data_IF_485544328648
#
_entry.id   IF_485544328648
#
_cell.length_a   1.000
_cell.length_b   1.000
_cell.length_c   1.000
_cell.angle_alpha   90.00
_cell.angle_beta   90.00
_cell.angle_gamma   90.00
#
_symmetry.space_group_name_H-M   'P 1'
#
loop_
_entity.id
_entity.type
_entity.pdbx_description
1 polymer ?
#
# COMPACT_ATOMS: atom_id res chain seq x y z
N UNK A 1 -22.65 -6.75 13.12
CA UNK A 1 -21.75 -7.15 12.21
C UNK A 1 -20.70 -5.76 11.54
N UNK A 2 -19.53 -6.13 11.30
CA UNK A 2 -18.95 -4.85 10.96
C UNK A 2 -19.87 -4.65 9.51
N UNK A 3 -20.03 -3.36 9.34
CA UNK A 3 -20.43 -2.77 8.43
C UNK A 3 -19.50 -3.02 7.08
N UNK A 4 -20.29 -3.77 5.77
CA UNK A 4 -19.40 -4.47 4.97
C UNK A 4 -18.90 -3.16 4.02
N UNK A 5 -19.50 -2.17 4.00
CA UNK A 5 -19.29 -0.92 3.30
C UNK A 5 -18.30 -0.03 3.96
N UNK A 6 -18.16 0.14 5.06
CA UNK A 6 -17.47 0.39 5.70
C UNK A 6 -15.66 -0.65 5.65
N UNK A 7 -15.55 -1.98 5.58
CA UNK A 7 -14.35 -2.67 5.36
C UNK A 7 -14.03 -2.49 3.80
N UNK A 8 -15.13 -2.54 3.19
CA UNK A 8 -15.00 -2.14 1.40
C UNK A 8 -14.19 -0.65 0.93
N UNK A 9 -14.70 0.08 1.79
CA UNK A 9 -13.82 1.58 1.76
C UNK A 9 -12.91 1.96 2.11
N UNK A 10 -12.72 1.01 3.12
CA UNK A 10 -11.40 0.95 4.09
C UNK A 10 -10.30 0.35 3.13
N UNK A 11 -10.53 -1.06 2.70
CA UNK A 11 -9.76 -2.07 1.83
C UNK A 11 -9.60 -0.87 0.34
N UNK A 12 -10.31 -0.14 0.00
CA UNK A 12 -10.32 0.36 -1.37
C UNK A 12 -9.51 1.82 -1.18
N UNK A 13 -9.52 2.34 0.16
CA UNK A 13 -8.32 3.51 0.38
C UNK A 13 -6.83 2.58 0.70
N UNK A 14 -6.57 1.63 1.21
CA UNK A 14 -5.78 1.25 1.70
C UNK A 14 -5.10 0.54 0.53
N UNK A 15 -5.62 -0.05 -0.88
CA UNK A 15 -5.06 -0.57 -2.05
C UNK A 15 -4.88 1.25 -2.94
N UNK A 16 -5.91 1.79 -2.53
CA UNK A 16 -5.49 3.28 -3.76
C UNK A 16 -4.49 3.93 -3.20
N UNK A 17 -4.24 4.24 -1.98
CA UNK A 17 -3.50 5.02 -1.64
C UNK A 17 -1.76 4.66 -1.66
N UNK A 18 -1.74 3.28 -1.42
CA UNK A 18 -0.52 2.43 -1.33
C UNK A 18 -0.47 2.06 -2.85
N UNK A 19 -0.93 2.47 -3.81
CA UNK A 19 -0.50 2.08 -5.19
C UNK A 19 -0.27 3.50 -5.32
N UNK A 20 -1.00 4.44 -5.19
CA UNK A 20 -0.56 6.25 -5.45
C UNK A 20 0.99 6.18 -4.99
N UNK A 21 1.53 5.75 -3.53
CA UNK A 21 2.28 6.40 -3.65
C UNK A 21 4.00 5.33 -4.01
N UNK A 22 3.30 3.95 -4.08
CA UNK A 22 4.16 2.61 -4.09
C UNK A 22 4.99 2.83 -6.04
N UNK A 23 3.83 3.22 -7.27
CA UNK A 23 4.11 3.71 -8.27
C UNK A 23 5.28 4.86 -8.78
N UNK A 24 5.01 5.98 -8.21
CA UNK A 24 5.89 6.93 -8.93
C UNK A 24 7.31 6.54 -7.96
N UNK A 25 7.49 6.27 -6.71
CA UNK A 25 8.31 5.17 -5.85
C UNK A 25 9.28 4.05 -6.81
N UNK A 26 8.47 3.28 -7.73
CA UNK A 26 9.10 2.08 -8.31
C UNK A 26 9.45 2.73 -9.56
N UNK A 27 9.52 3.98 -10.12
CA UNK A 27 9.38 4.63 -11.21
C UNK A 27 10.89 5.44 -11.07
N UNK A 28 10.74 5.91 -9.75
CA UNK A 28 12.32 6.71 -9.00
C UNK A 28 13.78 5.76 -8.86
N UNK A 29 13.41 4.63 -8.13
CA UNK A 29 14.55 3.49 -8.38
C UNK A 29 14.93 2.90 -8.88
N UNK A 30 13.90 2.19 -10.32
CA UNK A 30 14.06 1.37 -11.11
C UNK A 30 14.39 2.03 -12.63
N UNK A 31 13.56 3.13 -12.94
CA UNK A 31 13.19 3.46 -14.20
C UNK A 31 14.92 4.39 -14.28
N UNK A 32 15.68 4.54 -15.75
CA UNK A 32 16.65 5.70 -15.82
C UNK A 32 16.30 6.65 -16.41
N UNK A 33 16.46 7.61 -16.69
CA UNK A 33 16.93 8.78 -17.71
C UNK A 33 14.98 8.76 -18.41
N UNK A 34 15.49 8.82 -19.41
CA UNK A 34 13.84 8.47 -20.65
C UNK A 34 12.59 7.42 -20.50
N UNK A 35 13.26 6.61 -19.81
CA UNK A 35 12.22 5.25 -19.44
C UNK A 35 11.00 6.62 -18.13
N UNK A 36 11.76 7.37 -17.62
CA UNK A 36 10.73 7.87 -16.46
C UNK A 36 9.88 8.43 -17.47
N UNK A 37 10.12 9.04 -18.42
CA UNK A 37 8.85 9.88 -18.93
C UNK A 37 7.61 8.99 -19.09
N UNK A 38 6.53 9.21 -19.07
CA UNK A 38 5.54 8.80 -18.93
C UNK A 38 5.06 7.98 -20.33
N UNK A 39 4.44 6.85 -20.29
CA UNK A 39 4.33 6.42 -21.59
C UNK A 39 5.23 5.60 -22.07
N UNK A 40 6.66 5.81 -22.01
CA UNK A 40 7.89 5.14 -22.77
C UNK A 40 7.68 3.49 -21.65
N UNK A 41 7.52 3.54 -20.84
CA UNK A 41 7.38 1.82 -19.74
C UNK A 41 6.00 1.85 -18.99
N UNK A 42 5.39 2.74 -18.66
CA UNK A 42 4.44 2.91 -17.54
C UNK A 42 3.48 4.14 -18.07
N UNK A 43 2.37 4.27 -18.11
CA UNK A 43 1.79 5.09 -18.28
C UNK A 43 1.26 6.07 -17.09
N UNK A 44 2.54 6.68 -16.39
CA UNK A 44 2.22 7.23 -14.90
C UNK A 44 1.39 8.41 -14.87
N UNK A 45 1.39 9.32 -15.69
CA UNK A 45 0.40 10.33 -16.06
C UNK A 45 -0.54 10.02 -15.59
N UNK A 46 -1.63 9.21 -16.76
CA UNK A 46 -3.00 8.65 -17.04
C UNK A 46 -3.44 7.74 -15.43
N UNK A 47 -2.58 6.74 -15.18
CA UNK A 47 -2.71 6.15 -14.30
C UNK A 47 -2.71 6.53 -12.76
N UNK A 48 -1.75 7.38 -12.32
CA UNK A 48 -1.70 8.06 -11.36
C UNK A 48 -2.91 8.79 -11.11
N UNK A 49 -3.37 9.48 -12.55
CA UNK A 49 -4.41 10.68 -12.06
C UNK A 49 -5.30 9.85 -11.91
N UNK A 50 -5.76 8.71 -12.57
CA UNK A 50 -6.90 7.71 -12.02
C UNK A 50 -7.09 7.65 -10.41
N UNK A 51 -6.47 6.82 -10.44
CA UNK A 51 -6.11 6.59 -8.74
C UNK A 51 -6.15 7.49 -7.80
N UNK A 52 -5.43 8.93 -8.31
CA UNK A 52 -5.54 10.22 -7.42
C UNK A 52 -7.64 10.91 -6.66
N UNK A 53 -8.11 10.30 -8.52
CA UNK A 53 -9.47 10.61 -8.45
C UNK A 53 -10.34 9.74 -7.75
N UNK A 54 -9.85 8.21 -7.70
CA UNK A 54 -10.47 7.25 -6.76
C UNK A 54 -10.30 7.32 -5.58
N UNK A 55 -8.92 7.99 -5.09
CA UNK A 55 -8.66 8.27 -4.01
C UNK A 55 -9.69 9.20 -3.06
N UNK A 56 -9.88 10.14 -4.19
CA UNK A 56 -10.84 11.23 -3.73
C UNK A 56 -12.02 11.01 -3.73
N UNK A 57 -12.78 10.53 -4.43
CA UNK A 57 -14.24 9.48 -4.30
C UNK A 57 -14.25 8.77 -2.92
N UNK A 58 -13.37 7.78 -2.97
CA UNK A 58 -12.98 6.46 -1.65
C UNK A 58 -12.94 7.69 -0.23
N UNK A 59 -12.42 8.99 -0.52
CA UNK A 59 -11.74 9.40 0.92
C UNK A 59 -13.53 10.75 1.21
N UNK A 60 -13.80 10.76 0.43
CA UNK A 60 -15.76 11.49 0.51
C UNK A 60 -16.50 10.27 0.93
N UNK A 61 -16.57 9.16 0.32
CA UNK A 61 -17.12 7.36 0.49
C UNK A 61 -16.84 7.54 2.24
N UNK A 62 -15.87 7.83 2.33
CA UNK A 62 -15.32 7.16 3.53
C UNK A 62 -15.57 8.38 4.89
N UNK A 63 -15.31 9.37 4.66
CA UNK A 63 -16.09 10.03 5.81
C UNK A 63 -17.81 10.66 5.58
N UNK A 64 -18.12 9.96 4.40
CA UNK A 64 -19.77 9.46 4.48
C UNK A 64 -20.12 8.64 5.61
N UNK A 65 -19.61 7.18 5.30
CA UNK A 65 -19.61 6.18 5.95
C UNK A 65 -19.42 6.87 7.26
N UNK A 66 -18.09 7.36 8.03
CA UNK A 66 -18.21 7.55 9.24
C UNK A 66 -19.11 8.42 9.84
N UNK A 67 -19.91 9.35 9.08
CA UNK A 67 -20.64 10.30 9.41
C UNK A 67 -22.06 9.60 9.71
N UNK A 68 -22.40 8.45 8.95
CA UNK A 68 -23.46 7.64 8.99
C UNK A 68 -23.28 6.59 10.46
N UNK A 69 -22.05 6.16 10.66
CA UNK A 69 -21.65 5.24 11.73
C UNK A 69 -22.12 6.34 13.34
N UNK A 70 -21.70 7.88 13.05
CA UNK A 70 -21.40 8.13 14.50
C UNK A 70 -23.38 8.87 14.54
N UNK A 71 -23.76 8.71 13.52
CA UNK A 71 -24.81 9.42 13.35
C UNK A 71 -25.99 8.60 14.12
N UNK A 72 -25.76 7.11 13.70
CA UNK A 72 -27.08 5.63 13.69
C UNK A 72 -27.86 5.85 12.85
N UNK A 73 -27.21 6.35 11.67
CA UNK A 73 -28.51 6.65 10.57
C UNK A 73 -27.64 6.04 8.84
N UNK A 74 -28.70 5.65 8.59
CA UNK A 74 -27.86 5.06 7.02
C UNK A 74 -27.46 5.78 5.94
N UNK A 75 -26.81 5.65 5.33
CA UNK A 75 -25.82 6.50 4.24
C UNK A 75 -26.78 7.83 3.76
N UNK A 76 -28.00 7.51 3.29
CA UNK A 76 -29.05 8.14 2.83
C UNK A 76 -29.09 9.36 3.71
N UNK A 77 -29.38 9.44 5.05
CA UNK A 77 -29.89 9.71 5.61
C UNK A 77 -28.81 10.93 6.45
N UNK A 78 -27.65 10.86 6.00
CA UNK A 78 -26.69 11.72 6.86
C UNK A 78 -26.95 13.01 6.17
N UNK A 79 -27.25 13.90 7.48
CA UNK A 79 -27.51 15.47 7.11
C UNK A 79 -25.57 16.42 7.32
N UNK A 80 -25.95 17.50 6.44
CA UNK A 80 -25.20 18.28 6.15
C UNK A 80 -24.23 19.17 7.08
N UNK A 81 -25.16 19.17 8.64
CA UNK A 81 -24.30 19.21 9.52
C UNK A 81 -23.79 18.24 10.11
N UNK A 82 -24.15 17.32 10.65
CA UNK A 82 -23.01 16.18 10.89
C UNK A 82 -21.88 16.01 10.11
N UNK A 83 -21.66 16.48 8.42
CA UNK A 83 -20.36 16.04 7.99
C UNK A 83 -19.95 17.56 8.29
N UNK A 84 -20.91 18.41 8.28
CA UNK A 84 -19.79 19.65 8.53
C UNK A 84 -18.86 19.83 10.00
N UNK A 85 -19.78 19.20 10.85
CA UNK A 85 -19.10 18.97 12.02
C UNK A 85 -17.72 18.18 12.11
N UNK A 86 -18.13 17.06 11.45
CA UNK A 86 -16.73 16.16 11.29
C UNK A 86 -15.67 16.54 11.02
N UNK A 87 -15.92 17.79 9.88
CA UNK A 87 -14.71 18.20 8.91
C UNK A 87 -14.07 19.11 9.62
N UNK A 88 -14.96 20.14 10.19
CA UNK A 88 -14.34 21.35 10.53
C UNK A 88 -14.18 21.42 11.98
N UNK A 89 -15.03 20.17 13.08
CA UNK A 89 -14.93 20.46 14.53
C UNK A 89 -14.02 19.09 15.10
N UNK A 90 -13.32 17.99 14.33
CA UNK A 90 -12.63 17.08 14.47
C UNK A 90 -10.94 16.65 13.87
N UNK A 91 -10.24 16.29 14.71
CA UNK A 91 -9.08 15.96 14.10
C UNK A 91 -9.28 14.53 13.06
N UNK A 92 -9.85 13.53 12.70
CA UNK A 92 -9.97 13.27 11.78
C UNK A 92 -10.34 13.94 10.30
N UNK A 93 -11.13 14.97 10.54
CA UNK A 93 -11.99 15.86 9.87
C UNK A 93 -10.23 16.72 8.95
N UNK A 94 -9.57 17.22 9.97
CA UNK A 94 -8.67 18.10 9.99
C UNK A 94 -7.71 16.71 8.67
N UNK A 95 -7.56 15.50 9.29
CA UNK A 95 -6.38 15.01 8.92
C UNK A 95 -7.46 14.22 7.42
N UNK A 96 -8.12 14.21 7.02
CA UNK A 96 -9.33 14.17 5.82
C UNK A 96 -8.90 15.56 4.70
N UNK A 97 -9.21 16.59 5.39
CA UNK A 97 -8.60 17.57 4.18
C UNK A 97 -6.98 17.52 4.16
N UNK A 98 -6.15 17.41 5.46
CA UNK A 98 -5.16 17.09 4.46
C UNK A 98 -4.98 16.02 2.99
N UNK A 99 -5.74 14.70 3.36
CA UNK A 99 -5.40 14.04 2.65
C UNK A 99 -5.97 14.58 1.32
N UNK A 100 -7.39 15.00 1.26
CA UNK A 100 -7.83 15.88 0.02
C UNK A 100 -6.79 16.54 -0.48
N UNK A 101 -5.98 17.89 0.28
CA UNK A 101 -5.22 18.64 -0.14
C UNK A 101 -3.99 17.88 -0.52
N UNK A 102 -3.35 16.60 -0.47
CA UNK A 102 -2.04 16.03 -1.12
C UNK A 102 -2.92 15.35 -2.56
N UNK A 103 -4.31 14.58 -2.30
CA UNK A 103 -4.51 14.37 -3.37
C UNK A 103 -4.61 15.24 -4.81
N UNK A 104 -5.37 16.19 -4.59
CA UNK A 104 -5.55 17.41 -5.36
C UNK A 104 -4.14 17.76 -5.43
N UNK A 105 -3.29 17.69 -4.74
CA UNK A 105 -1.62 17.94 -5.45
C UNK A 105 -1.00 16.98 -6.46
N UNK A 106 -1.21 15.27 -5.99
CA UNK A 106 -0.90 14.70 -6.99
C UNK A 106 -1.51 14.38 -8.27
N UNK A 107 -3.13 15.13 -8.37
CA UNK A 107 -3.58 15.46 -9.78
C UNK A 107 -2.55 16.35 -10.48
N UNK A 108 -2.46 17.41 -9.74
CA UNK A 108 -1.47 18.61 -10.45
C UNK A 108 -0.51 18.18 -10.83
N UNK A 109 0.07 17.12 -10.04
CA UNK A 109 1.50 17.04 -10.69
C UNK A 109 1.75 15.95 -11.67
N UNK A 110 0.21 14.93 -11.59
CA UNK A 110 0.17 14.02 -12.74
C UNK A 110 0.32 14.99 -14.47
N UNK A 111 -0.25 15.94 -14.20
CA UNK A 111 -0.21 16.72 -15.66
C UNK A 111 1.26 17.53 -15.54
N UNK A 112 1.57 18.10 -14.38
CA UNK A 112 2.44 19.48 -14.65
C UNK A 112 3.74 18.49 -14.76
N UNK A 113 5.45 19.11 -15.08
CA UNK A 113 6.32 18.84 -14.43
C UNK A 113 6.90 17.61 -15.18
N UNK A 114 6.42 17.12 -16.05
CA UNK A 114 7.12 16.03 -16.79
C UNK A 114 7.87 16.40 -18.04
N UNK A 115 8.18 17.77 -18.38
CA UNK A 115 9.74 17.73 -18.47
C UNK A 115 10.48 17.36 -18.41
N UNK A 116 10.36 17.09 -16.62
CA UNK A 116 11.42 16.74 -16.13
C UNK A 116 11.15 15.75 -14.94
N UNK A 117 11.48 14.25 -15.91
CA UNK A 117 10.25 13.14 -15.25
C UNK A 117 10.59 13.15 -13.88
N UNK A 118 11.77 13.28 -12.95
CA UNK A 118 12.55 12.80 -12.09
C UNK A 118 12.03 13.78 -11.02
N UNK A 119 11.53 15.23 -11.50
CA UNK A 119 11.06 16.01 -10.58
C UNK A 119 9.52 15.88 -10.28
N UNK A 120 8.67 15.21 -11.61
CA UNK A 120 7.14 14.86 -11.51
C UNK A 120 7.05 13.38 -10.50
N UNK A 121 8.52 12.50 -10.94
CA UNK A 121 8.07 11.30 -10.04
C UNK A 121 8.38 11.50 -8.28
N UNK A 122 9.02 12.81 -8.13
CA UNK A 122 9.30 13.05 -6.76
C UNK A 122 8.34 13.81 -6.26
N UNK A 123 7.73 14.62 -6.73
CA UNK A 123 6.61 15.62 -6.35
C UNK A 123 5.32 14.53 -5.91
N UNK A 124 5.22 13.85 -7.10
CA UNK A 124 4.34 12.62 -7.03
C UNK A 124 4.16 11.79 -6.02
N UNK A 125 5.51 11.30 -5.55
CA UNK A 125 5.47 10.23 -4.62
C UNK A 125 5.98 10.99 -2.73
N UNK A 126 5.98 12.34 -2.81
CA UNK A 126 5.63 13.05 -1.90
C UNK A 126 4.58 13.04 -1.31
N UNK A 127 3.99 13.32 -2.20
CA UNK A 127 2.28 14.35 -1.94
C UNK A 127 1.47 12.95 -1.84
N UNK A 128 1.76 11.64 -2.26
CA UNK A 128 1.03 10.67 -2.31
C UNK A 128 1.36 9.93 -0.77
N UNK A 129 3.11 10.05 -0.32
CA UNK A 129 3.36 9.54 0.77
C UNK A 129 2.68 10.45 1.79
N UNK A 130 2.20 11.76 1.88
CA UNK A 130 1.80 12.18 2.96
C UNK A 130 0.02 11.98 2.87
N UNK A 131 -0.22 11.56 1.75
CA UNK A 131 -1.75 11.36 1.48
C UNK A 131 -2.18 9.87 2.21
N UNK A 132 -1.12 8.88 2.14
CA UNK A 132 -1.29 7.55 2.50
C UNK A 132 -0.75 7.57 4.12
N UNK A 133 0.47 8.39 4.30
CA UNK A 133 0.28 8.58 6.00
C UNK A 133 -0.68 9.21 7.05
N UNK A 134 -1.70 9.68 6.21
CA UNK A 134 -3.30 10.02 7.03
C UNK A 134 -4.05 8.80 7.24
N UNK A 135 -3.61 7.97 6.94
CA UNK A 135 -4.26 6.71 7.48
C UNK A 135 -3.83 6.04 8.46
N UNK A 136 -2.88 6.42 9.10
CA UNK A 136 -2.09 6.10 10.18
C UNK A 136 -3.46 6.75 11.61
N UNK A 137 -3.42 7.75 11.15
CA UNK A 137 -4.61 8.74 12.50
C UNK A 137 -5.59 8.24 12.05
N UNK A 138 -6.58 7.53 11.72
CA UNK A 138 -7.68 6.99 11.58
C UNK A 138 -7.70 5.83 11.89
N UNK A 139 -6.32 5.19 12.43
CA UNK A 139 -6.41 3.92 13.39
C UNK A 139 -5.92 4.28 14.78
N UNK A 140 -5.36 3.48 15.56
CA UNK A 140 -5.43 2.95 16.99
C UNK A 140 -4.37 4.20 17.57
N UNK A 141 -3.27 4.68 16.38
CA UNK A 141 -2.11 5.10 16.95
C UNK A 141 -2.77 6.81 17.43
N UNK A 142 -3.54 7.21 16.92
CA UNK A 142 -3.74 8.50 17.17
C UNK A 142 -4.71 8.66 18.30
N UNK A 143 -5.42 7.46 19.17
CA UNK A 143 -6.01 7.14 20.40
C UNK A 143 -4.85 7.30 21.31
N UNK A 144 -3.86 6.61 21.08
CA UNK A 144 -2.45 6.49 22.54
C UNK A 144 -2.11 8.15 23.02
N UNK A 145 -2.20 8.15 24.28
CA UNK A 145 -1.50 9.12 24.47
C UNK A 145 0.03 9.54 24.62
N UNK A 146 0.49 10.88 24.52
CA UNK A 146 1.97 11.06 25.23
C UNK A 146 3.07 10.68 24.55
N UNK A 147 4.27 9.98 24.72
CA UNK A 147 5.38 9.52 23.58
C UNK A 147 5.00 8.32 23.24
N UNK A 148 4.42 7.68 23.83
CA UNK A 148 4.04 6.24 23.14
C UNK A 148 2.77 6.26 22.10
N UNK A 149 2.16 7.51 21.79
CA UNK A 149 1.18 7.56 20.89
C UNK A 149 1.75 8.03 19.53
N UNK A 150 3.28 8.96 19.86
CA UNK A 150 3.91 9.52 18.86
C UNK A 150 5.02 8.06 18.15
N UNK A 151 5.15 7.12 19.02
CA UNK A 151 6.16 6.01 18.52
C UNK A 151 5.02 4.97 17.98
N UNK A 152 3.91 4.81 18.09
CA UNK A 152 2.84 3.94 17.69
C UNK A 152 2.78 4.76 16.53
N UNK A 153 2.37 5.61 16.38
CA UNK A 153 2.00 6.76 15.21
C UNK A 153 2.88 6.70 13.76
N UNK A 154 4.36 7.23 14.37
CA UNK A 154 5.51 6.71 13.76
C UNK A 154 5.77 5.57 12.60
N UNK A 155 5.32 4.74 13.99
CA UNK A 155 5.64 3.00 13.57
C UNK A 155 4.89 2.25 12.17
N UNK A 156 3.00 2.93 12.50
CA UNK A 156 2.07 2.91 11.55
C UNK A 156 2.87 3.46 10.26
N UNK A 157 2.77 5.01 10.31
CA UNK A 157 3.25 5.48 8.99
C UNK A 157 4.60 4.84 8.34
N UNK A 158 5.62 4.55 8.99
CA UNK A 158 7.07 3.73 8.48
C UNK A 158 6.21 2.53 7.79
N UNK A 159 5.04 1.86 8.85
CA UNK A 159 4.61 0.57 7.86
C UNK A 159 4.37 0.44 6.77
N UNK A 160 3.16 1.82 6.95
CA UNK A 160 2.58 1.80 6.00
C UNK A 160 2.88 2.40 4.03
N UNK A 161 3.97 3.56 4.73
CA UNK A 161 5.31 3.56 3.08
C UNK A 161 5.89 2.23 3.20
N UNK A 162 6.27 1.44 3.83
CA UNK A 162 6.81 0.48 3.37
C UNK A 162 6.19 -0.33 2.90
N UNK A 163 4.68 -1.32 3.52
CA UNK A 163 4.28 -1.79 2.70
C UNK A 163 3.52 -0.98 1.25
N UNK A 164 3.45 0.41 0.98
CA UNK A 164 2.98 0.97 -0.10
C UNK A 164 4.07 0.70 -1.35
N UNK A 165 5.32 1.09 -1.00
CA UNK A 165 6.16 0.42 -1.61
C UNK A 165 6.54 -1.47 -2.11
N UNK A 166 5.81 -1.80 -1.06
CA UNK A 166 6.34 -3.15 -1.76
C UNK A 166 4.60 -3.62 -2.77
N UNK A 167 3.76 -3.19 -2.64
CA UNK A 167 2.44 -3.48 -3.49
C UNK A 167 2.63 -2.68 -4.41
N UNK A 168 2.96 -1.24 -4.71
CA UNK A 168 3.30 -0.81 -5.58
C UNK A 168 4.40 -1.22 -6.49
N UNK A 169 5.19 -1.86 -6.06
CA UNK A 169 6.31 -3.07 -6.60
C UNK A 169 5.77 -3.88 -7.49
N UNK A 170 4.77 -4.93 -6.84
CA UNK A 170 4.00 -5.43 -7.23
C UNK A 170 3.20 -5.41 -8.39
N UNK A 171 2.40 -4.76 -8.04
CA UNK A 171 1.72 -3.67 -9.16
C UNK A 171 2.86 -4.05 -10.77
N UNK A 172 3.50 -2.82 -10.52
CA UNK A 172 4.50 -2.78 -11.41
C UNK A 172 4.57 -3.85 -12.09
N UNK A 173 5.72 -4.34 -11.36
CA UNK A 173 6.21 -5.97 -11.47
C UNK A 173 5.24 -6.17 -12.74
N UNK A 174 4.50 -6.60 -12.16
CA UNK A 174 3.03 -7.22 -12.69
C UNK A 174 2.69 -6.49 -14.52
N UNK A 175 2.56 -5.31 -14.23
CA UNK A 175 2.56 -4.66 -15.20
C UNK A 175 3.27 -5.15 -16.90
N UNK A 176 5.15 -5.12 -15.98
CA UNK A 176 6.25 -5.47 -16.77
C UNK A 176 6.17 -6.95 -17.78
N UNK A 177 5.33 -7.77 -16.41
CA UNK A 177 5.78 -9.50 -16.57
C UNK A 177 4.91 -9.69 -17.12
N UNK A 178 3.65 -9.37 -16.98
CA UNK A 178 2.43 -10.41 -18.03
C UNK A 178 1.98 -9.90 -19.12
N UNK A 179 2.60 -8.90 -19.95
CA UNK A 179 2.72 -9.00 -21.22
C UNK A 179 2.77 -9.86 -21.81
N UNK A 180 1.54 -9.69 -22.67
CA UNK A 180 1.83 -10.88 -24.04
C UNK A 180 2.92 -11.07 -24.49
N UNK A 181 3.46 -12.90 -24.40
CA UNK A 181 4.29 -12.95 -25.04
C UNK A 181 5.36 -12.12 -26.53
N UNK A 182 4.00 -11.69 -27.42
CA UNK A 182 4.06 -11.45 -28.62
C UNK A 182 4.86 -10.12 -28.69
N UNK A 183 4.87 -9.42 -27.42
CA UNK A 183 5.16 -7.90 -27.03
C UNK A 183 6.55 -7.79 -26.02
N UNK A 184 6.90 -9.12 -26.17
CA UNK A 184 7.52 -9.09 -24.96
C UNK A 184 9.31 -9.11 -26.14
N UNK A 185 9.63 -8.15 -26.01
CA UNK A 185 11.00 -7.97 -27.23
C UNK A 185 12.26 -7.67 -26.28
N UNK A 186 13.43 -8.21 -26.85
CA UNK A 186 14.57 -8.22 -26.07
C UNK A 186 14.44 -7.66 -24.89
N UNK A 187 14.41 -6.53 -25.45
CA UNK A 187 14.81 -4.91 -24.45
C UNK A 187 13.83 -5.05 -23.28
N UNK A 188 12.59 -5.42 -23.41
CA UNK A 188 11.57 -5.28 -22.51
C UNK A 188 11.79 -6.69 -21.51
N UNK A 189 12.60 -7.50 -22.09
CA UNK A 189 13.07 -8.63 -20.88
C UNK A 189 14.29 -8.30 -20.30
N UNK A 190 15.23 -7.43 -20.74
CA UNK A 190 16.35 -7.12 -19.44
C UNK A 190 15.77 -6.02 -18.96
N UNK A 191 14.50 -5.56 -19.46
CA UNK A 191 14.26 -4.53 -18.51
C UNK A 191 13.60 -4.85 -17.49
N UNK A 192 12.90 -5.99 -17.56
CA UNK A 192 11.97 -6.58 -16.69
C UNK A 192 13.00 -7.50 -15.54
N UNK A 193 14.01 -7.83 -15.88
CA UNK A 193 15.48 -8.12 -14.95
C UNK A 193 15.76 -7.45 -14.46
N UNK A 194 16.46 -5.97 -14.46
CA UNK A 194 16.30 -4.81 -14.20
C UNK A 194 15.65 -4.58 -12.99
N UNK A 195 14.49 -4.60 -13.14
CA UNK A 195 13.55 -4.05 -12.30
C UNK A 195 13.32 -5.01 -11.34
N UNK A 196 13.36 -6.57 -11.44
CA UNK A 196 13.39 -7.05 -10.04
C UNK A 196 14.82 -6.84 -9.73
N UNK A 197 16.06 -7.28 -10.22
CA UNK A 197 16.94 -6.88 -9.41
C UNK A 197 17.64 -5.44 -8.54
N UNK A 198 16.69 -4.17 -9.15
CA UNK A 198 16.60 -3.18 -8.39
C UNK A 198 15.32 -3.04 -7.37
N UNK A 199 14.56 -3.63 -7.45
CA UNK A 199 13.36 -3.96 -6.45
C UNK A 199 14.14 -5.28 -5.50
N UNK A 200 15.11 -5.69 -5.59
CA UNK A 200 15.46 -6.59 -4.51
C UNK A 200 16.63 -6.01 -3.71
N UNK A 201 17.30 -4.93 -4.01
CA UNK A 201 17.99 -4.26 -2.76
C UNK A 201 16.83 -3.15 -2.01
N UNK A 202 16.01 -3.03 -2.77
CA UNK A 202 14.85 -1.85 -2.07
C UNK A 202 13.95 -2.99 -1.38
N UNK A 203 13.84 -3.80 -1.52
CA UNK A 203 13.12 -5.17 -0.73
C UNK A 203 13.51 -5.14 0.64
N UNK A 204 14.98 -5.35 0.45
CA UNK A 204 15.38 -5.76 1.97
C UNK A 204 15.03 -4.71 2.67
N UNK A 205 15.46 -3.39 2.61
CA UNK A 205 15.14 -1.99 3.12
C UNK A 205 13.86 -2.23 3.60
N UNK A 206 12.70 -2.49 2.69
CA UNK A 206 11.07 -2.55 2.83
C UNK A 206 10.60 -3.40 3.93
N UNK A 207 11.40 -5.03 3.49
CA UNK A 207 11.18 -6.03 4.91
C UNK A 207 11.66 -5.89 5.95
N UNK A 208 12.91 -5.07 5.98
CA UNK A 208 13.15 -4.45 7.17
C UNK A 208 12.23 -3.39 8.60
N UNK A 209 11.92 -2.54 7.56
CA UNK A 209 11.22 -1.32 8.09
C UNK A 209 9.82 -2.48 8.58
N UNK A 210 8.85 -3.03 7.72
CA UNK A 210 7.91 -4.17 7.78
C UNK A 210 8.14 -4.53 9.11
N UNK A 211 9.24 -5.31 9.26
CA UNK A 211 9.36 -6.06 10.76
C UNK A 211 9.58 -5.62 11.75
N UNK A 212 10.22 -4.63 11.81
CA UNK A 212 10.41 -3.34 12.89
C UNK A 212 9.15 -2.75 13.29
N UNK A 213 8.78 -1.87 12.37
CA UNK A 213 7.67 -1.30 12.75
C UNK A 213 6.06 -2.24 13.29
N UNK A 214 6.23 -3.54 12.45
CA UNK A 214 5.60 -4.45 13.10
C UNK A 214 5.24 -4.90 13.98
N UNK A 215 6.75 -5.11 14.31
CA UNK A 215 6.91 -5.61 16.00
C UNK A 215 6.95 -4.36 16.81
N UNK A 216 7.10 -3.04 16.61
CA UNK A 216 6.70 -1.96 17.44
C UNK A 216 5.15 -2.29 17.74
N UNK A 217 4.40 -2.11 16.79
CA UNK A 217 2.90 -1.59 16.50
C UNK A 217 2.26 -3.66 16.98
N UNK A 218 2.61 -4.46 17.39
CA UNK A 218 2.02 -5.71 17.66
C UNK A 218 2.76 -5.77 19.48
N UNK A 219 3.52 -5.10 19.85
CA UNK A 219 4.31 -4.62 21.39
C UNK A 219 3.31 -3.95 22.04
N UNK A 220 3.11 -3.17 20.88
CA UNK A 220 2.08 -1.56 21.56
C UNK A 220 0.44 -1.92 21.58
N UNK A 221 0.03 -3.04 20.48
CA UNK A 221 -1.35 -3.14 20.69
C UNK A 221 -1.76 -4.69 21.24
N UNK A 222 -0.81 -5.38 21.82
CA UNK A 222 -1.38 -6.81 22.70
C UNK A 222 -0.89 -6.90 23.57
N UNK A 223 0.86 -6.11 24.18
CA UNK A 223 1.35 -6.25 25.05
C UNK A 223 1.87 -7.76 25.60
N UNK A 224 2.89 -8.16 26.08
CA UNK A 224 3.46 -9.44 26.14
C UNK A 224 2.53 -10.45 27.34
N UNK A 225 1.78 -9.57 27.88
CA UNK A 225 0.88 -10.38 29.38
C UNK A 225 -0.55 -11.07 28.19
N UNK A 226 -0.66 -10.77 26.58
CA UNK A 226 -1.97 -11.04 26.30
C UNK A 226 -1.67 -11.89 25.08
N UNK A 227 -0.33 -12.71 25.09
CA UNK A 227 0.13 -13.55 24.02
C UNK A 227 -1.09 -14.90 24.05
N UNK A 228 -0.88 -15.04 25.30
CA UNK A 228 -2.03 -16.44 25.21
C UNK A 228 -3.71 -16.01 24.55
N UNK A 229 -3.91 -14.62 24.70
CA UNK A 229 -5.32 -14.64 23.72
C UNK A 229 -5.91 -14.58 22.42
N UNK A 230 -4.28 -14.50 22.17
CA UNK A 230 -3.85 -14.30 20.50
C UNK A 230 -4.88 -15.66 19.61
N UNK A 231 -4.70 -16.96 20.16
CA UNK A 231 -5.58 -17.86 19.72
C UNK A 231 -7.01 -18.09 19.97
N UNK A 232 -7.41 -17.09 20.77
CA UNK A 232 -8.80 -17.27 21.06
C UNK A 232 -9.07 -16.35 20.70
N UNK A 233 -9.09 -14.95 20.50
CA UNK A 233 -9.61 -13.65 19.99
C UNK A 233 -9.75 -14.06 18.59
N UNK A 234 -10.99 -13.35 18.12
CA UNK A 234 -11.01 -13.12 16.54
C UNK A 234 -9.46 -12.06 15.93
N UNK A 235 -9.53 -11.19 17.10
CA UNK A 235 -8.48 -10.13 16.46
C UNK A 235 -7.41 -10.71 16.26
N UNK A 236 -6.60 -11.40 17.11
CA UNK A 236 -5.72 -12.52 17.60
C UNK A 236 -5.40 -13.45 16.42
N UNK A 237 -6.28 -14.33 16.26
CA UNK A 237 -6.40 -14.45 15.05
C UNK A 237 -6.36 -14.31 13.45
N UNK A 238 -6.84 -13.11 13.09
CA UNK A 238 -6.18 -12.91 11.69
C UNK A 238 -5.50 -12.21 11.68
N UNK A 239 -4.91 -11.53 12.91
CA UNK A 239 -3.24 -11.34 12.84
C UNK A 239 -2.40 -12.52 13.01
N UNK A 240 -2.16 -13.91 13.48
CA UNK A 240 -1.92 -14.77 13.14
C UNK A 240 -1.81 -14.88 11.09
N UNK A 241 -2.82 -15.16 10.93
CA UNK A 241 -3.44 -15.36 9.71
C UNK A 241 -2.53 -14.22 8.79
N UNK A 242 -2.07 -13.09 8.87
CA UNK A 242 -1.53 -11.39 8.30
C UNK A 242 -0.40 -12.53 8.45
N UNK A 243 0.28 -12.92 9.82
CA UNK A 243 1.73 -13.09 10.24
C UNK A 243 2.05 -14.85 9.12
N UNK A 244 1.15 -15.42 8.82
CA UNK A 244 1.74 -16.47 8.24
C UNK A 244 1.77 -16.29 7.23
N UNK A 245 0.64 -15.15 6.11
CA UNK A 245 0.73 -14.72 5.04
C UNK A 245 2.25 -13.77 4.43
N UNK A 246 2.63 -12.74 5.20
CA UNK A 246 3.68 -12.39 5.79
C UNK A 246 5.18 -13.02 5.39
N UNK A 247 4.73 -14.19 6.30
CA UNK A 247 6.23 -14.98 6.30
C UNK A 247 6.34 -15.89 4.83
N UNK A 248 5.35 -16.33 4.11
CA UNK A 248 4.93 -16.69 3.10
C UNK A 248 5.53 -15.73 1.63
N UNK A 249 4.97 -14.69 2.23
CA UNK A 249 5.92 -13.81 1.20
C UNK A 249 7.40 -13.62 1.19
N UNK A 250 7.75 -13.29 2.38
CA UNK A 250 8.93 -13.26 2.63
C UNK A 250 9.76 -14.59 1.85
N UNK A 251 9.86 -15.60 2.11
CA UNK A 251 9.77 -16.85 1.40
C UNK A 251 9.87 -16.65 -0.16
N UNK A 252 8.81 -16.55 -0.43
CA UNK A 252 8.18 -16.05 -1.99
C UNK A 252 9.40 -14.80 -2.44
N UNK A 253 9.69 -13.62 -1.59
CA UNK A 253 10.73 -13.03 -2.22
C UNK A 253 12.29 -13.00 -2.04
N UNK A 254 12.64 -14.45 -1.28
CA UNK A 254 13.81 -15.04 -1.44
C UNK A 254 13.73 -15.61 -2.42
N UNK A 255 12.49 -16.90 -2.95
CA UNK A 255 12.57 -17.44 -3.96
C UNK A 255 12.94 -16.37 -5.57
N UNK A 256 12.04 -15.04 -5.62
CA UNK A 256 12.23 -14.38 -6.55
C UNK A 256 13.71 -14.14 -6.82
N UNK A 257 14.65 -13.72 -5.45
CA UNK A 257 15.73 -13.14 -5.21
C UNK A 257 16.70 -13.77 -5.41
N UNK A 258 16.85 -15.24 -5.12
CA UNK A 258 17.93 -16.48 -5.17
C UNK A 258 17.73 -17.00 -6.31
N UNK A 259 16.54 -17.33 -6.67
CA UNK A 259 16.57 -18.18 -7.79
C UNK A 259 15.85 -18.02 -8.89
N UNK A 260 14.78 -17.17 -9.33
CA UNK A 260 13.80 -16.91 -10.22
C UNK A 260 14.40 -15.47 -11.03
N UNK A 261 15.26 -14.32 -10.18
CA UNK A 261 15.63 -13.72 -10.79
C UNK A 261 16.97 -14.57 -11.62
N UNK A 262 18.00 -14.99 -10.89
CA UNK A 262 19.26 -15.44 -11.70
C UNK A 262 18.72 -16.21 -13.14
N UNK A 263 17.59 -17.12 -12.49
CA UNK A 263 17.26 -18.20 -13.52
C UNK A 263 16.67 -17.34 -15.01
N UNK A 264 15.84 -16.68 -14.79
CA UNK A 264 15.83 -15.38 -15.83
C UNK A 264 16.98 -14.81 -16.44
N UNK A 265 18.16 -14.26 -15.75
CA UNK A 265 18.85 -14.12 -16.39
C UNK A 265 19.67 -14.90 -17.05
N UNK A 266 19.95 -16.16 -16.81
CA UNK A 266 20.85 -17.27 -17.69
C UNK A 266 19.57 -17.63 -18.84
N UNK A 267 18.32 -17.45 -18.75
CA UNK A 267 17.53 -17.68 -19.66
C UNK A 267 17.62 -17.02 -21.02
N UNK A 268 17.90 -15.44 -20.07
CA UNK A 268 18.29 -14.42 -21.48
C UNK A 268 19.27 -15.11 -22.57
N UNK A 269 20.39 -15.16 -21.24
CA UNK A 269 21.54 -15.76 -22.42
C UNK A 269 21.52 -16.66 -23.60
N UNK A 270 20.88 -18.33 -22.86
CA UNK A 270 20.33 -19.49 -23.44
C UNK A 270 19.26 -18.94 -24.60
N UNK A 271 18.61 -17.82 -25.03
CA UNK A 271 17.52 -17.55 -25.76
C UNK A 271 16.10 -18.40 -25.24
N UNK A 272 16.01 -19.17 -23.71
CA UNK A 272 14.62 -19.73 -23.74
C UNK A 272 13.88 -19.21 -22.68
N UNK A 273 13.72 -18.01 -22.78
CA UNK A 273 12.94 -17.02 -21.23
C UNK A 273 11.64 -17.16 -21.27
N UNK A 274 10.57 -18.52 -22.06
CA UNK A 274 9.54 -18.93 -21.77
C UNK A 274 8.96 -19.05 -20.43
N UNK A 275 9.93 -20.54 -20.24
CA UNK A 275 9.79 -21.37 -18.70
C UNK A 275 9.97 -20.56 -17.15
N UNK A 276 11.49 -20.05 -17.63
CA UNK A 276 11.63 -18.70 -16.32
C UNK A 276 10.63 -17.43 -16.22
N UNK A 277 9.81 -16.95 -17.36
CA UNK A 277 8.77 -15.57 -17.23
C UNK A 277 7.51 -16.51 -16.41
N UNK A 278 7.43 -18.10 -16.99
CA UNK A 278 6.35 -18.47 -16.72
C UNK A 278 6.51 -18.48 -14.93
N UNK A 279 7.61 -18.85 -14.40
CA UNK A 279 7.95 -19.11 -13.15
C UNK A 279 7.71 -17.76 -12.35
N UNK A 280 7.99 -17.39 -13.02
CA UNK A 280 8.24 -15.84 -12.24
C UNK A 280 6.28 -15.06 -12.28
N UNK A 281 5.65 -15.25 -13.06
CA UNK A 281 5.01 -14.78 -13.28
C UNK A 281 3.72 -16.00 -12.25
N UNK A 282 3.66 -16.98 -11.71
CA UNK A 282 3.03 -17.68 -11.08
C UNK A 282 3.68 -16.86 -9.49
N UNK A 283 4.72 -16.64 -9.05
CA UNK A 283 5.26 -16.47 -8.18
C UNK A 283 4.88 -15.07 -7.55
N UNK A 284 4.98 -13.82 -8.80
CA UNK A 284 4.42 -12.98 -8.29
C UNK A 284 2.70 -12.47 -8.20
N UNK A 285 1.63 -13.57 -8.71
CA UNK A 285 0.77 -13.63 -8.73
C UNK A 285 -0.04 -14.29 -7.46
N UNK A 286 1.00 -15.13 -6.97
CA UNK A 286 0.59 -15.67 -5.33
C UNK A 286 1.24 -14.57 -4.59
N UNK A 287 2.22 -14.03 -4.92
CA UNK A 287 2.93 -12.77 -3.54
C UNK A 287 1.96 -11.33 -4.00
N UNK A 288 1.08 -11.93 -4.90
CA UNK A 288 0.35 -10.39 -5.35
C UNK A 288 -1.28 -10.48 -4.30
N UNK A 289 -1.59 -12.37 -4.40
CA UNK A 289 -2.77 -12.47 -3.69
C UNK A 289 -2.28 -12.91 -1.74
N UNK A 290 -1.82 -13.15 -1.61
CA UNK A 290 -1.06 -12.57 -0.28
C UNK A 290 -1.51 -11.31 0.21
N UNK A 291 -0.96 -10.51 -0.39
CA UNK A 291 -1.24 -8.85 -0.24
C UNK A 291 -2.36 -8.42 -0.25
N UNK A 292 -2.61 -8.85 -1.29
CA UNK A 292 -4.48 -8.23 -1.32
C UNK A 292 -4.64 -8.85 0.05
N UNK A 293 -4.60 -10.45 0.37
CA UNK A 293 -5.62 -11.01 1.49
C UNK A 293 -5.21 -10.40 2.73
N UNK A 294 -3.54 -9.78 3.25
CA UNK A 294 -3.77 -9.35 4.30
C UNK A 294 -4.18 -7.99 4.11
N UNK A 295 -4.19 -7.15 2.91
CA UNK A 295 -4.91 -5.88 2.49
C UNK A 295 -6.36 -6.03 3.75
N UNK A 296 -7.23 -7.61 2.74
CA UNK A 296 -8.64 -7.66 3.19
C UNK A 296 -8.73 -7.57 4.79
N UNK A 297 -7.52 -8.58 5.33
CA UNK A 297 -7.60 -8.81 6.41
C UNK A 297 -7.45 -7.44 7.90
N UNK A 298 -6.46 -6.94 6.86
CA UNK A 298 -6.15 -5.41 7.89
C UNK A 298 -7.42 -4.48 8.01
N UNK A 299 -7.99 -4.10 6.47
CA UNK A 299 -9.20 -3.49 6.85
C UNK A 299 -10.37 -4.17 7.40
N UNK A 300 -10.53 -5.12 7.92
CA UNK A 300 -11.66 -5.87 8.96
C UNK A 300 -10.67 -5.65 10.41
N UNK A 301 -9.60 -5.94 10.53
CA UNK A 301 -8.58 -5.74 11.62
C UNK A 301 -9.50 -4.16 12.78
N UNK A 302 -9.05 -3.24 11.48
CA UNK A 302 -8.89 -2.10 11.95
C UNK A 302 -10.65 -1.75 12.79
N UNK A 303 -11.52 -2.36 12.21
CA UNK A 303 -13.12 -2.22 12.80
C UNK A 303 -13.21 -2.94 14.24
N UNK A 304 -12.07 -3.68 14.88
CA UNK A 304 -12.10 -4.37 16.33
C UNK A 304 -11.28 -3.58 16.92
N UNK A 305 -11.61 -3.59 18.30
CA UNK A 305 -10.92 -3.23 19.48
C UNK A 305 -9.81 -4.40 19.63
N UNK A 306 -8.72 -3.75 20.08
CA UNK A 306 -7.29 -4.03 20.13
C UNK A 306 -7.16 -4.62 21.35
N UNK A 307 -6.95 -6.34 21.55
CA UNK A 307 -6.88 -6.33 22.82
C UNK A 307 -6.12 -5.18 24.95
N UNK A 308 -5.69 -4.79 23.79
CA UNK A 308 -4.54 -3.60 25.07
C UNK A 308 -5.79 -2.32 25.42
N UNK A 309 -6.76 -2.30 24.58
CA UNK A 309 -7.80 -1.11 25.07
C UNK A 309 -8.84 -1.61 25.77
N UNK A 310 -9.04 -2.49 26.09
CA UNK A 310 -9.95 -3.02 27.28
C UNK A 310 -9.22 -2.79 28.84
N UNK A 311 -8.40 -2.80 29.00
CA UNK A 311 -7.74 -2.32 30.41
C UNK A 311 -7.55 -0.60 30.60
#
# INVERSE_FOLDING_TARGET
MPDIIAIAVRLGLFLDLMLLFGLPMFGLYTLRGTERASGSVLRFRSVLATIALAGIVLSILGMMVLAASMGGVPLDQVDRATVNLLISGTAIGTVWQVRVAALLLVLYFSIVGWRRPAFALWSLSATAAVALATLAWTGHGAADEGLRGWVHLGADIIHLWAAGIWVGALFALCLLVFRPAARMAVDHIHLSHRALDGFAKVGSVVVALLIVSGLINSWILIGPSNLGSMFTSLYGLLLVAKLLLFGLMLLLAAANRYFLTPSLAAAIETGNTSSAIGSLRRSLAIETGCAVTILILVAWLGLLAPPASGM
#
